data_IF_107864478817
#
_entry.id   IF_107864478817
#
_cell.length_a   1.000
_cell.length_b   1.000
_cell.length_c   1.000
_cell.angle_alpha   90.00
_cell.angle_beta   90.00
_cell.angle_gamma   90.00
#
_symmetry.space_group_name_H-M   'P 1'
#
loop_
_entity.id
_entity.type
_entity.pdbx_description
1 polymer ?
#
# COMPACT_ATOMS: atom_id res chain seq x y z
N UNK A 1 6.33 22.98 -14.48
CA UNK A 1 4.55 22.07 -15.09
C UNK A 1 4.70 20.91 -14.10
N UNK A 2 3.79 21.25 -13.34
CA UNK A 2 3.80 19.80 -12.08
C UNK A 2 2.53 20.13 -11.44
N UNK A 3 1.58 21.00 -11.56
CA UNK A 3 0.66 21.50 -10.67
C UNK A 3 -0.72 20.57 -10.98
N UNK A 4 -1.19 19.83 -12.07
CA UNK A 4 -1.98 18.76 -12.19
C UNK A 4 -1.56 17.68 -11.82
N UNK A 5 0.01 16.74 -11.58
CA UNK A 5 0.53 15.76 -11.04
C UNK A 5 -0.30 15.85 -9.64
N UNK A 6 0.03 17.14 -9.07
CA UNK A 6 -0.05 17.34 -7.25
C UNK A 6 -1.50 16.50 -6.98
N UNK A 7 -2.29 17.08 -7.61
CA UNK A 7 -3.79 16.67 -7.28
C UNK A 7 -4.29 15.12 -7.51
N UNK A 8 -3.72 14.56 -8.36
CA UNK A 8 -3.59 13.23 -8.71
C UNK A 8 -2.48 12.61 -7.49
N UNK A 9 -1.58 12.80 -7.49
CA UNK A 9 -0.75 12.18 -5.99
C UNK A 9 -1.57 12.49 -4.92
N UNK A 10 -2.22 13.46 -4.58
CA UNK A 10 -2.66 13.70 -3.51
C UNK A 10 -4.24 12.86 -3.07
N UNK A 11 -4.97 12.62 -4.77
CA UNK A 11 -5.55 11.51 -4.51
C UNK A 11 -5.64 10.09 -4.06
N UNK A 12 -4.64 9.67 -4.89
CA UNK A 12 -3.98 8.26 -4.57
C UNK A 12 -3.30 7.91 -3.15
N UNK A 13 -2.53 8.76 -2.68
CA UNK A 13 -2.28 9.21 -1.58
C UNK A 13 -3.05 9.22 -0.37
N UNK A 14 -4.34 10.14 -0.55
CA UNK A 14 -5.88 9.74 0.72
C UNK A 14 -6.16 8.21 0.42
N UNK A 15 -6.73 8.02 -0.59
CA UNK A 15 -7.15 6.91 -0.94
C UNK A 15 -6.37 5.65 -0.13
N UNK A 16 -5.39 5.72 -0.87
CA UNK A 16 -4.63 4.54 0.05
C UNK A 16 -3.77 4.44 1.25
N UNK A 17 -3.79 5.55 1.71
CA UNK A 17 -3.54 5.58 3.36
C UNK A 17 -5.20 5.05 3.91
N UNK A 18 -6.60 5.71 3.53
CA UNK A 18 -7.69 5.09 3.86
C UNK A 18 -7.73 3.99 3.67
N UNK A 19 -7.49 3.53 2.20
CA UNK A 19 -7.80 1.42 2.28
C UNK A 19 -6.88 0.47 3.74
N UNK A 20 -5.40 1.61 3.85
CA UNK A 20 -5.24 0.94 4.72
C UNK A 20 -5.11 1.08 6.16
N UNK A 21 -6.12 2.04 6.79
CA UNK A 21 -6.57 2.72 7.70
C UNK A 21 -8.06 1.64 8.09
N UNK A 22 -8.56 1.67 7.12
CA UNK A 22 -9.65 0.47 7.41
C UNK A 22 -9.40 -0.65 7.29
N UNK A 23 -8.71 -1.47 6.58
CA UNK A 23 -7.73 -2.50 6.95
C UNK A 23 -7.26 -2.94 8.32
N UNK A 24 -6.85 -2.17 9.00
CA UNK A 24 -6.45 -1.92 10.30
C UNK A 24 -7.59 -1.71 11.33
N UNK A 25 -8.88 -1.39 10.78
CA UNK A 25 -9.87 -1.24 11.48
C UNK A 25 -11.00 -2.54 11.78
N UNK A 26 -10.64 -3.08 10.57
CA UNK A 26 -10.86 -4.53 10.19
C UNK A 26 -10.55 -5.36 10.56
N UNK A 27 -9.25 -5.02 11.91
CA UNK A 27 -8.47 -6.17 12.27
C UNK A 27 -7.72 -6.98 11.46
N UNK A 28 -7.57 -6.54 10.31
CA UNK A 28 -5.88 -7.04 9.95
C UNK A 28 -4.79 -6.87 10.41
N UNK A 29 -4.57 -7.95 10.20
CA UNK A 29 -2.91 -8.40 10.39
C UNK A 29 -1.20 -7.46 9.77
N UNK A 30 -0.33 -6.88 10.50
CA UNK A 30 0.72 -6.71 9.81
C UNK A 30 1.96 -8.47 10.30
N UNK A 31 1.76 -8.39 8.74
CA UNK A 31 2.63 -9.91 8.62
C UNK A 31 4.62 -9.57 8.78
N UNK A 32 4.99 -10.65 9.30
CA UNK A 32 6.48 -10.32 9.48
C UNK A 32 6.78 -10.77 8.54
N UNK A 33 8.01 -10.32 7.75
CA UNK A 33 9.22 -10.99 6.98
C UNK A 33 9.48 -12.13 7.42
N UNK A 34 8.99 -13.08 6.97
CA UNK A 34 9.03 -14.45 7.00
C UNK A 34 9.37 -15.05 5.86
N UNK A 35 10.27 -15.99 5.65
CA UNK A 35 10.87 -16.65 4.63
C UNK A 35 10.61 -18.36 4.84
N UNK A 36 10.30 -18.78 6.23
CA UNK A 36 9.74 -19.94 5.97
C UNK A 36 8.20 -20.14 5.13
N UNK A 37 7.47 -19.35 5.29
CA UNK A 37 6.33 -19.22 4.68
C UNK A 37 5.64 -18.11 3.61
N UNK A 38 5.82 -18.71 1.83
CA UNK A 38 6.08 -18.22 0.88
C UNK A 38 5.09 -16.87 0.98
N UNK A 39 3.72 -17.47 1.22
CA UNK A 39 2.06 -16.83 1.55
C UNK A 39 2.37 -15.69 2.46
N UNK A 40 2.92 -15.81 3.93
CA UNK A 40 3.31 -14.61 4.67
C UNK A 40 4.09 -13.77 3.98
N UNK A 41 5.81 -14.27 3.58
CA UNK A 41 6.26 -13.61 2.73
C UNK A 41 5.99 -12.30 1.84
N UNK A 42 5.15 -13.07 0.99
CA UNK A 42 4.49 -12.21 0.01
C UNK A 42 3.38 -11.53 0.63
N UNK A 43 2.95 -11.48 1.49
CA UNK A 43 1.77 -10.68 1.99
C UNK A 43 2.15 -9.66 2.78
N UNK A 44 3.71 -9.85 3.36
CA UNK A 44 4.15 -8.71 4.42
C UNK A 44 4.88 -8.00 2.99
N UNK A 45 5.74 -8.66 2.38
CA UNK A 45 6.18 -7.97 0.93
C UNK A 45 4.98 -6.62 0.35
N UNK A 46 3.89 -7.42 0.23
CA UNK A 46 3.10 -6.54 -0.05
C UNK A 46 2.24 -5.58 0.55
N UNK A 47 2.37 -5.07 2.02
CA UNK A 47 2.20 -4.05 3.12
C UNK A 47 3.51 -3.38 2.77
N UNK A 48 4.60 -3.69 2.89
CA UNK A 48 6.01 -2.86 2.46
C UNK A 48 5.19 -1.58 1.49
N UNK A 49 4.59 -1.85 0.69
CA UNK A 49 4.40 -0.94 -0.55
C UNK A 49 3.96 0.51 -0.03
N UNK A 50 3.60 0.60 1.41
CA UNK A 50 2.79 1.31 2.16
C UNK A 50 4.03 1.55 3.26
N UNK A 51 4.79 1.86 3.34
CA UNK A 51 6.03 2.41 4.01
C UNK A 51 5.78 2.93 5.53
N UNK A 52 5.32 4.25 5.08
CA UNK A 52 5.00 5.52 5.89
C UNK A 52 4.00 4.86 6.89
N UNK A 53 2.54 4.58 6.55
CA UNK A 53 1.21 4.00 7.31
C UNK A 53 1.85 2.97 7.88
N UNK A 54 2.35 1.38 7.10
CA UNK A 54 2.73 0.24 8.17
C UNK A 54 3.69 0.28 9.05
N UNK A 55 5.13 1.94 9.25
CA UNK A 55 5.35 2.03 9.99
C UNK A 55 5.16 2.57 11.32
N UNK A 56 4.47 3.37 10.78
CA UNK A 56 3.20 4.64 11.87
C UNK A 56 2.53 3.38 12.80
N UNK A 57 1.83 2.12 11.89
CA UNK A 57 0.93 1.22 12.41
C UNK A 57 1.82 0.33 13.34
N UNK A 58 2.87 -0.09 13.28
CA UNK A 58 4.12 -1.07 13.87
C UNK A 58 4.60 -0.58 14.75
N UNK A 59 4.76 0.85 14.88
CA UNK A 59 4.86 1.06 16.19
C UNK A 59 3.90 2.20 17.13
N UNK A 60 2.92 2.22 16.87
CA UNK A 60 1.39 2.10 17.65
C UNK A 60 1.17 0.83 18.32
N UNK A 61 2.41 -0.28 17.86
CA UNK A 61 1.23 -1.56 17.97
C UNK A 61 0.13 -1.85 17.10
N UNK A 62 -0.66 -1.26 16.91
CA UNK A 62 -1.57 -1.61 15.74
C UNK A 62 -1.48 -2.79 14.58
N UNK A 63 -2.83 -3.38 14.48
CA UNK A 63 -2.35 -4.71 13.43
C UNK A 63 -2.25 -5.99 13.69
N UNK A 64 -2.12 -6.52 15.39
CA UNK A 64 -1.93 -7.26 15.95
C UNK A 64 -2.65 -8.40 15.19
N UNK A 65 -3.79 -8.16 14.45
CA UNK A 65 -4.53 -9.09 13.86
C UNK A 65 -5.68 -9.96 14.91
N UNK A 66 -7.14 -9.45 14.05
CA UNK A 66 -7.80 -10.10 15.21
C UNK A 66 -8.57 -11.14 14.26
N UNK A 67 -8.48 -12.79 14.06
CA UNK A 67 -8.65 -13.78 13.51
C UNK A 67 -10.26 -13.77 13.60
N UNK A 68 -11.08 -13.59 15.01
CA UNK A 68 -12.12 -13.92 15.71
C UNK A 68 -13.09 -12.82 14.93
N UNK A 69 -12.65 -11.63 14.29
CA UNK A 69 -13.58 -11.16 13.54
C UNK A 69 -13.51 -11.72 12.51
N UNK A 70 -15.03 -11.35 12.17
CA UNK A 70 -15.69 -11.49 10.86
C UNK A 70 -14.97 -11.06 9.28
N UNK A 71 -14.87 -9.51 9.63
CA UNK A 71 -13.86 -8.32 8.76
C UNK A 71 -12.11 -8.71 8.39
N UNK A 72 -11.95 -9.94 9.29
CA UNK A 72 -10.20 -9.66 9.24
C UNK A 72 -10.04 -9.82 8.11
N UNK A 73 -9.94 -10.88 7.34
CA UNK A 73 -9.49 -11.48 6.06
C UNK A 73 -9.97 -10.27 4.91
N UNK A 74 -10.94 -9.75 5.10
CA UNK A 74 -10.99 -8.33 4.37
C UNK A 74 -10.11 -7.29 4.81
N UNK A 75 -10.01 -7.03 6.27
CA UNK A 75 -8.73 -6.29 6.37
C UNK A 75 -6.83 -6.81 5.97
N UNK A 76 -7.30 -8.10 6.38
CA UNK A 76 -5.93 -8.11 5.54
C UNK A 76 -5.94 -8.02 3.97
N UNK A 77 -6.99 -8.39 2.94
CA UNK A 77 -6.74 -7.90 1.64
C UNK A 77 -7.39 -6.46 1.33
N UNK A 78 -7.79 -5.63 2.18
CA UNK A 78 -6.98 -4.07 2.41
C UNK A 78 -5.86 -3.61 2.65
N UNK A 79 -4.96 -4.19 3.19
CA UNK A 79 -4.04 -4.24 3.66
C UNK A 79 -2.91 -3.92 2.29
N UNK A 80 -2.65 -5.26 2.02
CA UNK A 80 -2.50 -6.08 0.67
C UNK A 80 -2.27 -4.96 -0.75
N UNK A 81 -4.07 -5.03 -0.88
CA UNK A 81 -4.33 -4.37 -1.93
C UNK A 81 -3.80 -2.80 -1.55
N UNK A 82 -3.84 -2.26 -0.72
CA UNK A 82 -3.55 -0.77 -0.63
C UNK A 82 -1.78 -0.79 -1.16
N UNK A 83 -1.39 -1.53 -0.37
CA UNK A 83 0.36 -1.70 -0.77
C UNK A 83 0.79 -2.11 -2.14
N UNK A 84 -0.13 -3.03 -2.37
CA UNK A 84 0.23 -3.64 -4.05
C UNK A 84 -0.14 -2.12 -5.11
N UNK A 85 -1.36 -1.42 -5.12
CA UNK A 85 -1.74 -0.13 -5.75
C UNK A 85 -0.90 0.65 -5.96
N UNK A 86 -0.32 0.75 -4.60
CA UNK A 86 1.08 2.16 -4.22
C UNK A 86 1.66 1.49 -5.16
N UNK A 87 2.65 0.48 -5.29
CA UNK A 87 3.33 0.53 -6.72
C UNK A 87 3.15 0.41 -7.21
N UNK A 88 1.71 0.25 -7.82
CA UNK A 88 0.78 0.11 -9.42
C UNK A 88 1.00 1.60 -9.76
N UNK A 89 1.02 2.78 -8.98
CA UNK A 89 0.67 4.08 -8.82
C UNK A 89 2.46 4.44 -8.82
N UNK A 90 3.10 3.96 -8.25
CA UNK A 90 4.87 4.71 -8.70
C UNK A 90 5.33 4.07 -10.42
N UNK A 91 4.36 2.89 -10.50
CA UNK A 91 5.17 2.44 -11.76
C UNK A 91 4.45 3.69 -12.79
N UNK A 92 3.16 3.99 -13.20
CA UNK A 92 1.85 4.59 -13.53
C UNK A 92 3.12 6.08 -13.60
N UNK A 93 3.54 6.36 -12.69
CA UNK A 93 3.90 7.90 -12.52
C UNK A 93 5.40 7.55 -12.91
N UNK A 94 6.30 6.17 -13.23
CA UNK A 94 7.36 6.38 -13.84
C UNK A 94 7.22 6.25 -15.46
N UNK A 95 6.31 5.44 -16.00
CA UNK A 95 6.07 5.82 -17.03
C UNK A 95 5.63 7.00 -17.46
N UNK A 96 5.04 7.71 -17.27
CA UNK A 96 4.28 8.90 -17.63
C UNK A 96 5.17 9.74 -17.82
N UNK A 97 6.63 9.68 -16.83
CA UNK A 97 7.84 10.60 -16.96
C UNK A 97 8.36 10.11 -18.04
N UNK A 98 8.67 8.62 -18.37
CA UNK A 98 9.87 8.15 -19.18
C UNK A 98 8.84 8.28 -20.92
N UNK A 99 7.58 8.76 -21.22
CA UNK A 99 6.80 8.65 -22.49
C UNK A 99 6.93 10.34 -22.78
N UNK A 100 6.67 11.01 -21.57
CA UNK A 100 7.22 12.69 -22.06
C UNK A 100 8.56 13.12 -22.15
N UNK A 101 9.86 12.16 -21.71
CA UNK A 101 11.38 12.32 -22.21
C UNK A 101 11.37 11.92 -23.57
N UNK A 102 10.37 11.17 -24.31
CA UNK A 102 10.39 10.61 -25.56
C UNK A 102 10.20 11.55 -26.40
N UNK A 103 8.93 12.78 -26.11
CA UNK A 103 8.25 13.17 -26.55
C UNK A 103 9.16 14.42 -26.81
N UNK A 104 10.09 14.51 -26.34
CA UNK A 104 11.06 16.24 -25.76
C UNK A 104 12.11 15.75 -26.81
N UNK A 105 12.69 14.41 -26.95
CA UNK A 105 13.81 13.91 -28.50
C UNK A 105 13.39 13.59 -29.22
N UNK A 106 12.03 14.17 -29.51
CA UNK A 106 11.44 14.04 -31.58
C UNK A 106 11.44 15.42 -31.82
#
# INVERSE_FOLDING_TARGET
MLIGDLKRGAVFFVTLTAMFAIGLAFGGRLFPLQLSDWLVFLAALAQWGLVLPRLIAGVAGAGAGDVVAVTYEYGNTFLMAAGLLNALVALDVFDRARGLKGRLAA
#
